data_IF_800216381176
#
_entry.id   IF_800216381176
#
_cell.length_a   1.000
_cell.length_b   1.000
_cell.length_c   1.000
_cell.angle_alpha   90.00
_cell.angle_beta   90.00
_cell.angle_gamma   90.00
#
_symmetry.space_group_name_H-M   'P 1'
#
loop_
_entity.id
_entity.type
_entity.pdbx_description
1 polymer ?
#
# COMPACT_ATOMS: atom_id res chain seq x y z
N UNK A 1 11.69 28.78 -10.64
CA UNK A 1 11.38 27.69 -10.29
C UNK A 1 9.82 27.29 -10.80
N UNK A 2 9.39 26.33 -11.37
CA UNK A 2 7.76 26.08 -11.85
C UNK A 2 7.87 25.18 -10.69
N UNK A 3 6.57 25.43 -9.98
CA UNK A 3 6.32 24.43 -8.48
C UNK A 3 5.79 23.02 -9.58
N UNK A 4 6.55 21.55 -9.04
CA UNK A 4 5.97 20.35 -8.77
C UNK A 4 4.73 20.20 -9.10
N UNK A 5 3.51 20.46 -10.30
CA UNK A 5 2.45 20.01 -10.13
C UNK A 5 2.21 18.69 -9.10
N UNK A 6 2.94 17.92 -9.04
CA UNK A 6 2.90 17.06 -8.46
C UNK A 6 3.25 16.54 -6.92
N UNK A 7 3.64 18.23 -6.05
CA UNK A 7 4.08 17.84 -4.65
C UNK A 7 2.73 18.12 -4.08
N UNK A 8 1.82 18.85 -3.94
CA UNK A 8 0.37 18.39 -3.39
C UNK A 8 -0.02 16.80 -3.92
N UNK A 9 0.15 16.32 -4.54
CA UNK A 9 -0.12 14.86 -4.97
C UNK A 9 0.26 14.06 -4.10
N UNK A 10 2.13 14.00 -3.99
CA UNK A 10 2.47 13.29 -3.23
C UNK A 10 2.68 12.95 -1.53
N UNK A 11 1.72 14.99 -1.28
CA UNK A 11 2.01 15.09 -0.36
C UNK A 11 0.24 14.33 0.16
N UNK A 12 -0.62 14.30 -0.03
CA UNK A 12 -2.11 13.87 0.23
C UNK A 12 -1.71 12.24 0.09
N UNK A 13 -1.05 11.50 -1.02
CA UNK A 13 -0.49 9.97 -1.23
C UNK A 13 -0.07 9.82 -0.03
N UNK A 14 1.05 9.96 0.18
CA UNK A 14 1.84 9.90 1.80
C UNK A 14 0.87 9.83 3.06
N UNK A 15 -0.04 10.53 2.87
CA UNK A 15 -0.89 10.90 3.87
C UNK A 15 -1.89 9.46 3.84
N UNK A 16 -2.80 9.45 2.65
CA UNK A 16 -3.92 8.33 2.52
C UNK A 16 -2.45 6.76 2.92
N UNK A 17 -1.70 6.92 2.00
CA UNK A 17 -1.15 5.80 2.23
C UNK A 17 -0.77 5.43 3.69
N UNK A 18 -0.09 6.11 4.66
CA UNK A 18 -0.04 5.69 6.30
C UNK A 18 -1.07 5.38 6.88
N UNK A 19 -2.44 5.97 6.10
CA UNK A 19 -3.94 5.22 6.61
C UNK A 19 -4.43 4.15 6.24
N UNK A 20 -3.58 3.87 4.84
CA UNK A 20 -3.89 2.46 4.18
C UNK A 20 -3.34 1.33 5.00
N UNK A 21 -1.82 1.58 5.75
CA UNK A 21 -1.10 0.78 6.40
C UNK A 21 -1.38 0.84 7.76
N UNK A 22 -2.94 1.50 8.52
CA UNK A 22 -3.20 0.99 9.57
C UNK A 22 -4.67 0.01 9.04
N UNK A 23 -5.16 0.23 8.13
CA UNK A 23 -6.27 -0.06 7.61
C UNK A 23 -5.86 -1.70 7.48
N UNK A 24 -4.72 -1.83 6.42
CA UNK A 24 -4.08 -3.40 6.46
C UNK A 24 -3.98 -3.84 7.76
N UNK A 25 -3.49 -3.55 8.58
CA UNK A 25 -3.59 -4.15 9.62
C UNK A 25 -4.76 -4.71 10.29
N UNK A 26 -5.51 -4.01 10.73
CA UNK A 26 -7.00 -3.99 10.54
C UNK A 26 -7.66 -5.18 10.34
N UNK A 27 -7.81 -5.38 8.72
CA UNK A 27 -8.32 -6.31 7.71
C UNK A 27 -7.47 -7.49 8.18
N UNK A 28 -6.08 -7.32 8.33
CA UNK A 28 -4.94 -8.54 8.91
C UNK A 28 -5.44 -8.85 10.09
N UNK A 29 -6.09 -8.36 10.99
CA UNK A 29 -6.62 -8.15 12.37
C UNK A 29 -8.51 -9.46 12.21
N UNK A 30 -8.80 -8.46 10.95
CA UNK A 30 -10.20 -8.96 10.53
C UNK A 30 -10.29 -10.58 9.94
N UNK A 31 -9.10 -11.14 9.40
CA UNK A 31 -9.20 -12.46 8.57
C UNK A 31 -9.95 -12.48 7.41
N UNK A 32 -10.45 -12.96 7.25
CA UNK A 32 -11.85 -13.26 5.77
C UNK A 32 -12.95 -12.56 5.84
N UNK A 33 -12.63 -11.43 6.49
CA UNK A 33 -13.57 -10.53 6.65
C UNK A 33 -12.95 -9.18 6.14
N UNK A 34 -11.64 -8.86 6.33
CA UNK A 34 -11.17 -7.77 6.15
C UNK A 34 -10.09 -8.10 5.20
N UNK A 35 -10.32 -9.59 4.20
CA UNK A 35 -9.52 -9.53 2.51
C UNK A 35 -10.32 -8.85 1.78
N UNK A 36 -11.36 -8.20 1.71
CA UNK A 36 -11.54 -7.17 0.36
C UNK A 36 -11.53 -5.56 0.83
N UNK A 37 -11.01 -5.88 1.69
CA UNK A 37 -10.99 -4.09 2.21
C UNK A 37 -8.61 -4.20 2.07
N UNK A 38 -8.25 -4.90 2.25
CA UNK A 38 -6.77 -5.54 2.48
C UNK A 38 -6.63 -5.25 0.68
N UNK A 39 -7.38 -6.24 0.25
CA UNK A 39 -7.47 -6.62 -2.05
C UNK A 39 -7.40 -4.91 -2.84
N UNK A 40 -8.61 -4.36 -1.94
CA UNK A 40 -8.50 -2.98 -2.70
C UNK A 40 -7.39 -1.50 -2.29
N UNK A 41 -7.05 -2.26 -1.42
CA UNK A 41 -5.89 -1.16 -0.59
C UNK A 41 -4.40 -1.27 -1.23
N UNK A 42 -3.99 -2.93 -1.76
CA UNK A 42 -3.13 -3.45 -2.05
C UNK A 42 -3.00 -3.13 -3.60
N UNK A 43 -4.11 -3.17 -4.22
CA UNK A 43 -4.84 -2.97 -5.73
C UNK A 43 -4.49 -1.39 -5.74
N UNK A 44 -5.34 -0.44 -5.31
CA UNK A 44 -4.90 1.05 -4.90
C UNK A 44 -3.60 1.53 -4.76
N UNK A 45 -2.93 0.83 -3.90
CA UNK A 45 -0.83 1.17 -3.91
C UNK A 45 -0.19 0.51 -5.35
N UNK A 46 -0.40 -0.68 -5.62
CA UNK A 46 0.31 -1.04 -7.27
C UNK A 46 0.08 -0.16 -7.68
N UNK A 47 -0.91 0.50 -8.67
CA UNK A 47 -1.50 1.17 -9.20
C UNK A 47 -0.77 2.98 -9.12
N UNK A 48 -0.93 3.47 -7.77
CA UNK A 48 -0.86 4.60 -7.32
C UNK A 48 1.09 4.99 -6.81
N UNK A 49 1.58 3.74 -6.46
CA UNK A 49 3.06 4.00 -6.06
C UNK A 49 4.31 4.17 -6.90
N UNK A 50 3.94 3.62 -7.89
CA UNK A 50 4.81 3.73 -8.73
C UNK A 50 4.67 5.21 -9.90
N UNK A 51 3.36 5.57 -9.59
CA UNK A 51 3.20 7.22 -9.99
C UNK A 51 4.20 8.26 -9.41
N UNK A 52 4.39 7.88 -8.22
CA UNK A 52 4.62 9.06 -7.41
C UNK A 52 5.98 8.59 -6.82
N UNK A 53 6.47 7.86 -7.73
CA UNK A 53 8.39 7.22 -7.34
C UNK A 53 8.40 6.14 -6.44
N UNK A 54 7.52 5.56 -5.86
CA UNK A 54 7.48 4.39 -4.95
C UNK A 54 7.38 3.06 -5.30
N UNK A 55 8.48 3.02 -6.25
CA UNK A 55 8.73 1.66 -7.32
C UNK A 55 8.86 0.63 -6.45
N UNK A 56 9.58 0.11 -5.52
CA UNK A 56 10.15 -0.59 -4.37
C UNK A 56 8.43 -1.30 -3.50
N UNK A 57 7.74 -0.34 -3.28
CA UNK A 57 6.13 -0.15 -2.69
C UNK A 57 5.17 -0.81 -3.79
N UNK A 58 5.29 -0.16 -5.02
CA UNK A 58 4.84 -0.66 -6.23
C UNK A 58 4.22 -2.28 -6.27
N UNK A 59 5.75 -2.13 -6.29
CA UNK A 59 6.19 -4.07 -6.86
C UNK A 59 5.63 -5.00 -6.09
N UNK A 60 6.31 -4.77 -4.19
CA UNK A 60 5.73 -5.52 -3.63
C UNK A 60 4.07 -5.40 -3.15
N UNK A 61 3.32 -4.67 -3.63
CA UNK A 61 1.86 -4.15 -3.42
C UNK A 61 1.72 -5.08 -4.69
N UNK A 62 2.46 -4.60 -6.04
CA UNK A 62 1.39 -5.45 -7.43
C UNK A 62 1.67 -7.23 -6.81
N UNK A 63 2.82 -7.37 -6.09
CA UNK A 63 2.97 -9.08 -6.07
C UNK A 63 1.95 -9.47 -5.11
N UNK A 64 1.29 -8.71 -4.27
CA UNK A 64 -0.11 -9.10 -3.45
C UNK A 64 -1.22 -9.41 -3.65
N UNK A 65 -1.39 -8.33 -4.80
CA UNK A 65 -2.47 -7.99 -5.61
C UNK A 65 -2.44 -9.34 -6.81
N UNK A 66 -1.66 -9.74 -7.87
CA UNK A 66 -1.38 -10.59 -8.14
C UNK A 66 -2.14 -11.93 -7.48
N UNK A 67 -1.48 -12.03 -6.30
CA UNK A 67 -1.72 -13.12 -5.54
C UNK A 67 -3.44 -13.33 -5.38
N UNK A 68 -3.93 -11.91 -4.72
CA UNK A 68 -5.35 -12.16 -4.56
C UNK A 68 -6.19 -12.81 -5.82
N UNK A 69 -5.89 -11.52 -6.83
CA UNK A 69 -6.12 -12.28 -8.01
C UNK A 69 -6.43 -13.47 -8.55
N UNK A 70 -5.17 -14.06 -8.27
CA UNK A 70 -5.19 -15.88 -8.01
C UNK A 70 -5.68 -16.60 -7.36
N UNK A 71 -6.31 -16.01 -6.65
CA UNK A 71 -7.83 -16.63 -5.65
C UNK A 71 -6.87 -17.25 -4.60
N UNK A 72 -5.37 -16.64 -4.36
CA UNK A 72 -4.57 -17.66 -3.35
C UNK A 72 -3.86 -16.20 -2.67
N UNK A 73 -5.24 -16.30 -1.51
CA UNK A 73 -4.49 -14.95 -0.70
C UNK A 73 -3.12 -14.76 -0.20
N UNK A 74 -2.57 -13.62 0.02
CA UNK A 74 -0.92 -13.30 0.50
C UNK A 74 -1.40 -14.02 2.45
N UNK A 75 -0.56 -14.20 2.99
CA UNK A 75 -1.15 -14.56 4.25
C UNK A 75 -0.92 -12.75 5.12
N UNK A 76 -1.57 -13.35 6.44
CA UNK A 76 -1.96 -12.25 7.74
C UNK A 76 -0.26 -11.64 7.38
N UNK A 77 0.85 -12.57 7.94
CA UNK A 77 1.82 -12.06 7.61
C UNK A 77 2.65 -11.09 6.58
N UNK A 78 1.89 -11.68 5.40
CA UNK A 78 2.39 -11.15 4.14
C UNK A 78 1.76 -9.72 4.18
N UNK A 79 0.44 -9.38 4.52
CA UNK A 79 -0.28 -8.65 4.50
C UNK A 79 0.21 -7.01 5.79
N UNK A 80 0.61 -7.89 7.07
CA UNK A 80 1.84 -7.02 7.71
C UNK A 80 3.27 -6.71 7.04
N UNK A 81 4.00 -7.55 6.75
CA UNK A 81 4.88 -7.09 6.13
C UNK A 81 4.94 -6.23 5.00
N UNK A 82 3.36 -5.83 4.38
CA UNK A 82 3.37 -4.77 3.45
C UNK A 82 3.38 -3.80 3.90
N UNK A 83 2.68 -3.81 5.12
CA UNK A 83 2.03 -2.30 6.29
C UNK A 83 2.99 -1.57 7.18
N UNK A 84 4.11 -2.80 7.45
CA UNK A 84 5.81 -2.39 7.76
C UNK A 84 6.26 -1.81 6.83
N UNK A 85 6.15 -2.06 5.61
CA UNK A 85 7.27 -1.72 4.13
C UNK A 85 7.09 -0.17 3.82
N UNK A 86 5.54 0.04 4.24
CA UNK A 86 4.60 1.28 3.56
C UNK A 86 5.59 2.36 4.86
N UNK A 87 5.55 2.13 6.09
CA UNK A 87 5.45 3.23 7.45
C UNK A 87 6.81 2.78 6.71
N UNK A 88 7.89 2.04 6.62
CA UNK A 88 9.18 2.49 6.92
C UNK A 88 9.46 3.33 5.10
N UNK A 89 9.01 3.34 4.52
CA UNK A 89 9.12 4.02 3.25
C UNK A 89 8.93 5.48 3.45
N UNK A 90 7.44 5.46 4.59
CA UNK A 90 6.93 6.86 4.13
C UNK A 90 7.96 8.11 5.55
N UNK A 91 8.14 6.55 6.44
CA UNK A 91 8.66 7.75 8.01
C UNK A 91 10.68 7.42 7.58
N UNK A 92 10.95 7.08 6.44
CA UNK A 92 12.66 7.53 6.84
C UNK A 92 12.54 8.90 5.72
N UNK A 93 11.49 9.48 5.08
CA UNK A 93 11.29 10.49 4.38
C UNK A 93 10.97 11.84 5.34
N UNK A 94 11.48 12.05 6.78
CA UNK A 94 11.11 12.91 7.27
C UNK A 94 12.49 13.59 7.76
#
# INVERSE_FOLDING_TARGET
>A
MKPDPLAPLRTKFRERTIDDAQRLRDAAAAGDRGRPDAERIVHGLAGSAGMFGFEDLGDAAGALDRRFAERNPPSREEILALAARIERALGRHS
#
